data_IF_463363512593
#
_entry.id   IF_463363512593
#
_cell.length_a   1.000
_cell.length_b   1.000
_cell.length_c   1.000
_cell.angle_alpha   90.00
_cell.angle_beta   90.00
_cell.angle_gamma   90.00
#
_symmetry.space_group_name_H-M   'P 1'
#
loop_
_entity.id
_entity.type
_entity.pdbx_description
1 polymer ?
#
# COMPACT_ATOMS: atom_id res chain seq x y z
N UNK A 1 32.44 20.69 5.48
CA UNK A 1 31.43 19.61 6.20
C UNK A 1 31.81 18.89 6.78
N UNK A 2 31.02 19.14 8.03
CA UNK A 2 30.99 18.34 9.48
C UNK A 2 30.73 16.62 9.22
N UNK A 3 30.62 16.10 8.19
CA UNK A 3 31.10 14.64 8.07
C UNK A 3 32.05 14.78 7.13
N UNK A 4 33.00 13.61 7.77
CA UNK A 4 34.42 13.26 6.79
C UNK A 4 34.25 12.69 5.27
N UNK A 5 32.81 12.09 5.48
CA UNK A 5 32.34 11.16 4.12
C UNK A 5 31.75 11.81 2.94
N UNK A 6 30.80 12.90 3.76
CA UNK A 6 29.97 13.68 2.77
C UNK A 6 30.78 14.76 1.82
N UNK A 7 31.17 14.68 0.72
CA UNK A 7 31.99 15.29 -0.82
C UNK A 7 31.06 16.25 -1.23
N UNK A 8 31.14 17.29 -1.53
CA UNK A 8 30.54 18.41 -2.74
C UNK A 8 30.89 18.65 -3.66
N UNK A 9 30.55 18.41 -5.08
CA UNK A 9 31.65 18.63 -6.28
C UNK A 9 30.65 19.57 -7.12
N UNK A 10 31.21 20.10 -8.13
CA UNK A 10 30.48 20.70 -9.40
C UNK A 10 29.01 21.65 -8.68
N UNK A 11 29.78 22.82 -8.00
CA UNK A 11 29.10 24.31 -7.19
C UNK A 11 29.24 25.37 -8.41
N UNK A 12 27.67 25.50 -8.40
CA UNK A 12 27.51 26.62 -9.62
C UNK A 12 26.89 27.91 -9.32
N UNK A 13 26.32 28.67 -9.72
CA UNK A 13 24.94 29.52 -10.02
C UNK A 13 25.20 30.34 -11.01
N UNK A 14 23.49 30.27 -11.22
CA UNK A 14 23.40 30.96 -12.63
C UNK A 14 22.50 31.93 -12.30
N UNK A 15 23.34 33.41 -12.08
CA UNK A 15 22.63 34.56 -12.00
C UNK A 15 21.47 35.18 -12.67
N UNK A 16 20.87 34.58 -13.93
CA UNK A 16 19.89 34.81 -14.80
C UNK A 16 18.51 34.03 -13.94
N UNK A 17 18.96 32.84 -13.90
CA UNK A 17 17.55 32.39 -13.50
C UNK A 17 17.58 32.00 -11.71
N UNK A 18 18.51 32.61 -10.95
CA UNK A 18 18.89 32.86 -9.80
C UNK A 18 18.93 31.29 -8.71
N UNK A 19 19.38 30.60 -9.76
CA UNK A 19 19.80 28.77 -8.83
C UNK A 19 20.93 28.47 -8.81
N UNK A 20 21.25 27.76 -7.55
CA UNK A 20 22.43 27.21 -7.07
C UNK A 20 22.21 25.61 -7.36
N UNK A 21 23.38 25.16 -7.80
CA UNK A 21 23.75 23.85 -7.86
C UNK A 21 24.83 23.39 -7.38
N UNK A 22 24.52 22.06 -6.92
CA UNK A 22 25.85 20.95 -5.91
C UNK A 22 25.51 19.59 -6.30
N UNK A 23 26.45 19.04 -6.64
CA UNK A 23 26.54 17.45 -6.23
C UNK A 23 27.04 17.16 -5.31
N UNK A 24 26.27 16.44 -4.37
CA UNK A 24 26.59 15.89 -2.91
C UNK A 24 27.01 14.26 -3.21
N UNK A 25 27.94 13.78 -2.89
CA UNK A 25 28.16 12.19 -3.05
C UNK A 25 28.43 12.07 -1.07
N UNK A 26 27.87 11.39 -1.14
CA UNK A 26 28.04 9.53 0.38
C UNK A 26 28.57 8.64 -0.36
N UNK A 27 30.12 8.27 0.08
CA UNK A 27 30.33 6.87 -0.43
C UNK A 27 29.24 5.63 0.01
N UNK A 28 29.66 4.88 -0.41
CA UNK A 28 28.81 3.41 -0.01
C UNK A 28 29.49 2.66 1.12
N UNK A 29 28.54 2.28 2.43
CA UNK A 29 29.01 1.74 3.56
C UNK A 29 28.87 2.81 4.36
N UNK A 30 28.86 4.23 4.74
CA UNK A 30 28.77 5.08 5.12
C UNK A 30 27.37 5.22 5.88
N UNK A 31 26.61 6.37 7.39
CA UNK A 31 25.87 6.30 8.34
C UNK A 31 24.15 6.44 6.98
N UNK A 32 23.54 6.04 6.71
CA UNK A 32 22.61 6.39 6.00
C UNK A 32 21.55 7.45 6.55
N UNK A 33 21.85 8.32 7.91
CA UNK A 33 21.41 9.93 8.04
C UNK A 33 22.15 10.57 6.85
N UNK A 34 21.89 11.56 6.26
CA UNK A 34 22.42 12.62 5.81
C UNK A 34 21.76 14.06 6.51
N UNK A 35 22.13 14.72 7.07
CA UNK A 35 22.16 16.56 7.33
C UNK A 35 23.00 17.37 6.72
N UNK A 36 21.76 18.17 5.67
CA UNK A 36 22.65 19.52 4.33
C UNK A 36 21.89 20.31 5.82
N UNK A 37 22.81 21.42 6.14
CA UNK A 37 22.72 23.12 6.83
C UNK A 37 23.21 23.54 5.44
N UNK A 38 22.36 24.80 5.40
CA UNK A 38 22.28 25.82 4.23
C UNK A 38 22.20 27.11 5.61
N UNK A 39 23.87 27.42 5.27
CA UNK A 39 24.29 28.94 5.88
C UNK A 39 24.12 29.89 5.29
N UNK A 40 24.25 31.52 5.55
CA UNK A 40 24.69 32.26 5.16
C UNK A 40 23.54 32.57 3.62
N UNK A 41 22.90 32.18 3.73
CA UNK A 41 21.66 31.98 2.45
C UNK A 41 20.99 33.36 1.92
N UNK A 42 20.84 33.68 1.16
CA UNK A 42 20.70 34.99 0.46
C UNK A 42 19.12 34.39 -0.61
N UNK A 43 17.89 35.01 -0.61
CA UNK A 43 16.80 34.85 -1.59
C UNK A 43 17.38 35.25 -2.91
N UNK A 44 17.56 36.48 -3.11
CA UNK A 44 17.85 37.09 -3.78
C UNK A 44 19.52 38.15 -3.30
N UNK A 45 19.91 38.79 -4.81
CA UNK A 45 21.16 39.09 -4.88
C UNK A 45 21.32 40.80 -3.63
N UNK A 46 19.60 40.87 -3.45
CA UNK A 46 19.67 42.36 -2.72
C UNK A 46 18.66 41.77 -1.49
N UNK A 47 19.27 40.55 -1.21
CA UNK A 47 18.68 40.33 -0.17
C UNK A 47 19.79 40.19 1.15
N UNK A 48 19.57 40.40 2.65
CA UNK A 48 20.34 40.19 3.36
C UNK A 48 20.80 38.95 3.47
N UNK A 49 21.84 38.49 4.25
CA UNK A 49 21.88 37.40 4.85
C UNK A 49 21.11 36.52 5.55
N UNK A 50 21.61 34.89 5.69
CA UNK A 50 20.30 34.02 6.36
C UNK A 50 18.68 34.38 5.99
N UNK A 51 18.54 34.96 4.77
CA UNK A 51 16.79 35.17 4.94
C UNK A 51 16.52 33.68 4.23
N UNK A 52 17.19 32.49 3.97
CA UNK A 52 16.45 31.61 3.28
C UNK A 52 16.70 31.17 2.24
N UNK A 53 16.42 29.85 1.43
CA UNK A 53 16.55 29.24 0.28
C UNK A 53 14.79 28.97 0.31
N UNK A 54 14.52 29.02 -1.32
CA UNK A 54 13.01 28.78 -1.78
C UNK A 54 13.44 27.37 -2.88
N UNK A 55 12.52 26.42 -3.32
CA UNK A 55 12.42 25.63 -4.15
C UNK A 55 13.49 24.76 -4.37
N UNK A 56 13.68 24.57 -3.08
CA UNK A 56 15.04 23.40 -2.73
C UNK A 56 14.50 22.10 -3.36
N UNK A 57 15.50 21.66 -4.30
CA UNK A 57 14.74 19.94 -5.08
C UNK A 57 15.78 19.62 -5.22
N UNK A 58 15.97 18.21 -4.26
CA UNK A 58 16.83 16.92 -4.49
C UNK A 58 16.89 15.90 -5.49
N UNK A 59 17.75 16.06 -6.34
CA UNK A 59 17.63 14.49 -7.69
C UNK A 59 18.55 13.31 -7.41
N UNK A 60 18.57 12.55 -7.03
CA UNK A 60 19.35 11.38 -7.62
C UNK A 60 20.58 11.98 -8.80
N UNK A 61 22.09 11.39 -8.55
CA UNK A 61 22.55 11.56 -9.75
C UNK A 61 22.10 10.74 -10.86
N UNK A 62 21.84 11.47 -11.92
CA UNK A 62 21.32 11.41 -13.65
C UNK A 62 20.07 11.68 -13.94
N UNK A 63 19.26 11.70 -12.69
CA UNK A 63 17.80 12.63 -12.88
C UNK A 63 18.12 13.92 -13.02
N UNK A 64 17.30 14.69 -13.92
CA UNK A 64 18.01 16.39 -14.13
C UNK A 64 16.21 16.81 -14.12
N UNK A 65 16.15 17.72 -13.33
CA UNK A 65 15.01 18.77 -13.48
C UNK A 65 14.47 19.40 -14.71
N UNK A 66 14.86 20.07 -15.37
CA UNK A 66 14.85 20.68 -16.73
C UNK A 66 14.58 19.55 -17.98
N UNK A 67 13.74 19.14 -18.94
CA UNK A 67 13.66 18.24 -19.63
C UNK A 67 13.25 16.68 -20.07
N UNK A 68 13.23 16.28 -18.60
CA UNK A 68 12.82 15.18 -18.07
C UNK A 68 11.16 14.65 -18.42
N UNK A 69 10.57 13.71 -19.62
CA UNK A 69 9.47 13.38 -19.52
C UNK A 69 8.96 12.63 -18.89
N UNK A 70 10.40 12.03 -17.58
CA UNK A 70 9.46 11.32 -16.64
C UNK A 70 9.56 11.33 -15.14
N UNK A 71 8.51 11.41 -14.13
CA UNK A 71 8.65 11.60 -13.16
C UNK A 71 9.06 10.78 -12.17
N UNK A 72 9.70 9.71 -12.38
CA UNK A 72 10.11 8.69 -12.10
C UNK A 72 11.52 7.63 -12.53
N UNK A 73 12.07 7.66 -11.18
CA UNK A 73 13.48 7.25 -11.92
C UNK A 73 13.45 6.08 -12.75
N UNK A 74 14.13 5.75 -14.23
CA UNK A 74 13.87 4.69 -15.09
C UNK A 74 13.78 3.30 -14.54
N UNK A 75 15.06 3.01 -13.68
CA UNK A 75 15.46 1.69 -12.80
C UNK A 75 14.68 1.33 -12.13
N UNK A 76 13.55 2.11 -11.30
CA UNK A 76 12.29 2.27 -10.31
C UNK A 76 11.27 1.76 -11.87
N UNK A 77 11.12 2.31 -12.66
CA UNK A 77 9.87 1.61 -13.59
C UNK A 77 10.21 0.44 -14.01
N UNK A 78 11.54 0.16 -14.41
CA UNK A 78 12.04 -0.93 -15.19
C UNK A 78 12.21 -2.86 -14.54
N UNK A 79 12.07 -2.00 -12.96
CA UNK A 79 11.94 -3.00 -11.73
C UNK A 79 10.70 -3.14 -11.52
N UNK A 80 9.46 -2.57 -11.42
CA UNK A 80 8.05 -2.56 -11.86
C UNK A 80 7.72 -3.87 -12.80
N UNK A 81 8.44 -4.04 -13.69
CA UNK A 81 8.46 -4.86 -15.09
C UNK A 81 7.26 -6.24 -14.61
N UNK A 82 7.42 -6.95 -13.72
CA UNK A 82 6.96 -7.83 -13.17
C UNK A 82 5.02 -8.07 -12.82
N UNK A 83 5.17 -6.71 -11.91
CA UNK A 83 4.20 -6.97 -11.80
C UNK A 83 2.57 -5.95 -11.97
N UNK A 84 1.37 -6.82 -12.17
CA UNK A 84 0.22 -6.11 -12.90
C UNK A 84 -0.65 -4.79 -12.17
N UNK A 85 -0.20 -4.55 -10.64
CA UNK A 85 -0.32 -3.44 -10.15
C UNK A 85 0.43 -3.25 -8.97
N UNK A 86 0.11 -2.13 -8.71
CA UNK A 86 0.59 -1.38 -7.41
C UNK A 86 -0.20 -1.48 -6.46
N UNK A 87 0.22 -1.71 -4.70
CA UNK A 87 -0.70 -1.36 -4.15
C UNK A 87 0.14 0.08 -3.31
N UNK A 88 -0.42 0.72 -2.71
CA UNK A 88 -0.43 1.97 -2.27
C UNK A 88 0.11 2.15 -0.99
N UNK A 89 -0.72 1.29 -0.36
CA UNK A 89 -1.26 1.13 1.14
C UNK A 89 -0.36 2.46 2.44
N UNK A 90 1.20 1.84 2.49
CA UNK A 90 2.30 2.30 2.89
C UNK A 90 2.39 3.72 2.36
N UNK A 91 2.11 3.86 0.83
CA UNK A 91 2.92 4.95 -0.04
C UNK A 91 1.90 6.43 0.37
N UNK A 92 0.72 6.08 0.61
CA UNK A 92 -0.62 6.67 0.97
C UNK A 92 -0.78 7.01 2.23
N UNK A 93 -0.06 6.34 2.98
CA UNK A 93 0.24 6.56 4.71
C UNK A 93 -0.88 5.66 5.16
N UNK A 94 -1.63 4.86 4.50
CA UNK A 94 -2.68 4.61 5.14
C UNK A 94 -3.05 4.23 6.57
N UNK A 95 -1.95 3.57 7.37
CA UNK A 95 -1.70 2.84 8.79
C UNK A 95 -1.88 4.35 9.18
N UNK A 96 -1.46 5.64 9.07
CA UNK A 96 -1.40 6.81 9.81
C UNK A 96 -2.52 8.03 9.48
N UNK A 97 -3.57 7.21 9.32
CA UNK A 97 -4.12 8.31 8.67
C UNK A 97 -5.80 8.15 9.43
N UNK A 98 -5.65 7.22 10.31
CA UNK A 98 -6.56 7.07 11.62
C UNK A 98 -6.16 7.94 12.67
N UNK A 99 -6.87 9.00 13.15
CA UNK A 99 -6.56 9.61 14.37
C UNK A 99 -7.51 8.60 15.14
N UNK A 100 -8.24 9.34 16.84
CA UNK A 100 -8.77 8.90 17.63
C UNK A 100 -10.47 8.99 17.24
N UNK A 101 -10.70 8.07 17.32
CA UNK A 101 -12.39 8.04 17.01
C UNK A 101 -13.58 9.02 17.96
N UNK A 102 -12.72 9.37 19.04
CA UNK A 102 -13.63 9.95 20.34
C UNK A 102 -13.48 11.39 20.16
N UNK A 103 -12.09 12.00 19.03
CA UNK A 103 -11.58 13.48 18.66
C UNK A 103 -12.87 14.29 18.54
N UNK A 104 -13.12 15.64 18.51
CA UNK A 104 -14.37 15.98 17.86
C UNK A 104 -14.50 15.89 16.69
N UNK A 105 -15.79 15.27 16.00
CA UNK A 105 -15.89 15.25 14.88
C UNK A 105 -15.52 13.87 14.29
N UNK A 106 -15.50 12.99 15.12
CA UNK A 106 -14.53 11.56 14.89
C UNK A 106 -13.81 11.36 14.22
N UNK A 107 -12.80 12.46 14.05
CA UNK A 107 -11.11 12.60 13.66
C UNK A 107 -11.32 12.30 11.49
N UNK A 108 -12.51 12.91 11.16
CA UNK A 108 -13.27 12.89 9.98
C UNK A 108 -12.03 13.37 9.23
N UNK A 109 -11.66 12.82 8.26
CA UNK A 109 -10.82 13.49 7.18
C UNK A 109 -11.71 14.06 5.48
N UNK A 110 -11.39 15.17 5.20
CA UNK A 110 -12.21 15.53 4.05
C UNK A 110 -11.14 15.91 2.67
N UNK A 111 -11.80 16.00 2.12
CA UNK A 111 -11.27 16.01 0.50
C UNK A 111 -9.69 17.42 1.22
N UNK A 112 -10.02 18.65 1.80
CA UNK A 112 -8.97 18.85 1.76
C UNK A 112 -7.95 18.95 3.35
N UNK A 113 -8.09 17.86 3.87
CA UNK A 113 -7.37 16.94 4.73
C UNK A 113 -6.02 16.35 4.11
N UNK A 114 -6.58 15.79 2.74
CA UNK A 114 -5.38 14.90 2.35
C UNK A 114 -3.91 15.86 2.01
N UNK A 115 -2.80 14.71 1.67
CA UNK A 115 -1.56 15.28 1.29
C UNK A 115 -2.04 15.83 -0.11
N UNK A 116 -1.38 16.81 -0.52
CA UNK A 116 -1.25 17.64 -1.92
C UNK A 116 0.07 17.70 -2.34
N UNK A 117 0.45 18.04 -3.51
CA UNK A 117 1.89 17.84 -4.34
C UNK A 117 2.60 18.70 -3.87
N UNK A 118 1.94 20.17 -3.50
CA UNK A 118 2.52 21.16 -3.07
C UNK A 118 3.06 20.97 -1.58
N UNK A 119 2.64 19.81 -0.70
CA UNK A 119 3.28 19.74 0.58
C UNK A 119 4.23 19.65 0.04
N UNK A 120 5.24 20.16 1.08
CA UNK A 120 6.84 20.12 1.26
C UNK A 120 7.28 18.56 2.38
N UNK A 121 6.67 17.91 2.50
CA UNK A 121 6.73 16.45 2.59
C UNK A 121 5.66 15.45 1.80
N UNK A 122 6.17 14.65 0.89
CA UNK A 122 6.27 13.60 0.30
C UNK A 122 6.31 12.08 0.86
N UNK A 123 6.44 11.93 2.25
CA UNK A 123 6.42 10.37 2.65
C UNK A 123 5.42 9.90 3.74
N UNK A 124 6.06 8.65 4.37
CA UNK A 124 5.05 8.23 5.20
C UNK A 124 5.63 9.30 6.30
N UNK A 125 4.72 9.12 7.55
CA UNK A 125 4.51 9.26 8.69
C UNK A 125 3.48 11.02 8.72
N UNK A 126 3.37 11.83 9.93
CA UNK A 126 3.03 12.73 10.46
C UNK A 126 3.00 14.03 9.37
N UNK A 127 1.57 14.00 8.73
CA UNK A 127 1.64 14.85 7.91
C UNK A 127 2.13 16.45 8.09
N UNK A 128 2.01 17.40 7.39
CA UNK A 128 1.42 18.56 7.23
C UNK A 128 0.13 19.11 8.25
N UNK A 129 -0.70 18.01 8.44
CA UNK A 129 -1.69 18.61 8.70
C UNK A 129 -2.52 17.05 9.20
N UNK A 130 -3.35 16.63 9.58
CA UNK A 130 -4.37 15.90 10.37
C UNK A 130 -4.74 15.49 8.48
N UNK A 131 -4.71 13.84 8.52
CA UNK A 131 -5.23 13.39 7.26
C UNK A 131 -4.23 14.00 5.66
N UNK A 132 -3.36 14.56 6.04
CA UNK A 132 -1.84 14.63 4.78
C UNK A 132 -0.70 14.02 5.13
N UNK A 133 -1.31 12.46 5.33
CA UNK A 133 0.02 11.36 5.74
C UNK A 133 0.21 10.78 4.26
N UNK A 134 1.60 10.68 4.06
CA UNK A 134 2.00 9.75 2.54
C UNK A 134 2.20 10.71 1.36
N UNK A 135 2.38 10.44 0.56
CA UNK A 135 2.20 11.02 -0.70
C UNK A 135 0.78 10.73 -1.30
N UNK A 136 0.76 12.08 -1.71
CA UNK A 136 -0.35 12.45 -2.90
C UNK A 136 -1.27 11.65 -3.60
N UNK A 137 -2.20 12.17 -3.98
CA UNK A 137 -2.81 10.47 -5.18
C UNK A 137 -2.38 11.53 -6.09
N UNK A 138 -1.94 12.57 -7.01
CA UNK A 138 -1.50 12.46 -8.41
C UNK A 138 -0.35 11.68 -8.06
N UNK A 139 0.53 12.15 -7.37
CA UNK A 139 1.94 10.77 -7.68
C UNK A 139 1.45 8.92 -7.92
N UNK A 140 0.36 9.03 -7.47
CA UNK A 140 -0.44 7.48 -7.55
C UNK A 140 -0.97 7.72 -9.40
N UNK A 141 -1.60 8.80 -10.13
CA UNK A 141 -1.68 8.90 -11.21
C UNK A 141 -0.77 8.20 -12.18
N UNK A 142 0.37 9.89 -11.94
CA UNK A 142 1.37 9.35 -12.45
C UNK A 142 2.21 8.50 -12.72
N UNK A 143 2.42 7.88 -11.26
CA UNK A 143 3.10 6.41 -11.21
C UNK A 143 2.33 5.02 -12.42
N UNK A 144 1.29 5.31 -12.29
CA UNK A 144 0.55 4.08 -12.64
C UNK A 144 0.26 4.47 -14.34
N UNK A 145 0.16 5.77 -15.21
CA UNK A 145 0.53 5.61 -15.92
C UNK A 145 1.82 5.96 -16.43
N UNK A 146 3.09 6.06 -15.87
CA UNK A 146 4.29 6.19 -16.59
C UNK A 146 4.70 4.33 -16.87
N UNK A 147 4.37 3.78 -15.55
CA UNK A 147 4.48 2.50 -14.99
C UNK A 147 3.50 1.33 -16.02
N UNK A 148 2.47 2.22 -16.46
CA UNK A 148 1.77 1.19 -17.45
C UNK A 148 0.80 -0.15 -16.47
N UNK A 149 0.68 0.61 -15.08
CA UNK A 149 0.09 -0.40 -13.76
C UNK A 149 -0.95 -0.55 -13.25
N UNK A 150 -1.94 -1.10 -13.62
CA UNK A 150 -3.32 -1.08 -12.09
C UNK A 150 -2.98 -0.85 -11.06
N UNK A 151 -3.93 0.29 -10.57
CA UNK A 151 -3.60 0.30 -9.08
C UNK A 151 -3.96 -0.33 -8.34
N UNK A 152 -4.11 -0.75 -6.85
CA UNK A 152 -4.90 -1.04 -5.28
C UNK A 152 -4.28 0.06 -4.31
N UNK A 153 -5.62 1.00 -4.24
CA UNK A 153 -5.86 1.90 -2.84
C UNK A 153 -6.50 1.39 -2.01
N UNK A 154 -6.07 2.17 -1.06
CA UNK A 154 -6.90 1.78 0.31
C UNK A 154 -7.26 3.09 0.89
N UNK A 155 -8.53 3.05 1.15
CA UNK A 155 -8.90 4.54 1.25
C UNK A 155 -9.43 4.35 2.65
N UNK A 156 -8.33 5.67 3.51
CA UNK A 156 -8.59 5.75 4.65
C UNK A 156 -9.49 5.66 5.88
N UNK A 157 -9.69 4.87 6.99
CA UNK A 157 -10.94 3.98 7.52
C UNK A 157 -11.85 5.16 8.06
N UNK A 158 -11.29 6.49 8.14
CA UNK A 158 -12.38 8.16 8.56
C UNK A 158 -11.98 9.14 7.61
N UNK A 159 -11.83 8.40 6.27
CA UNK A 159 -12.48 9.20 5.31
C UNK A 159 -13.88 9.38 4.95
N UNK A 160 -14.09 10.81 5.01
CA UNK A 160 -15.43 11.00 4.55
C UNK A 160 -15.82 10.67 3.38
N UNK A 161 -17.72 10.30 3.15
CA UNK A 161 -18.64 10.09 2.11
C UNK A 161 -18.89 8.53 2.41
N UNK A 162 -20.29 8.51 2.29
CA UNK A 162 -21.36 7.19 2.52
C UNK A 162 -22.19 7.39 1.17
N UNK A 163 -22.77 8.30 0.73
CA UNK A 163 -23.38 8.44 -0.35
C UNK A 163 -23.22 8.65 -1.80
N UNK A 164 -23.36 8.39 -2.94
CA UNK A 164 -22.75 9.03 -4.37
C UNK A 164 -23.84 10.43 -4.72
N UNK A 165 -24.27 10.67 -3.61
CA UNK A 165 -25.15 12.46 -3.92
C UNK A 165 -23.85 13.41 -3.03
N UNK A 166 -23.49 12.80 -1.79
CA UNK A 166 -22.55 13.57 -1.32
C UNK A 166 -21.02 14.24 -2.07
N UNK A 167 -21.10 14.69 -3.54
CA UNK A 167 -20.26 15.35 -4.50
C UNK A 167 -18.84 15.85 -3.76
N UNK A 168 -19.37 16.44 -2.86
CA UNK A 168 -17.80 17.22 -1.57
C UNK A 168 -17.41 15.89 -0.85
N UNK A 169 -17.61 14.53 -0.79
CA UNK A 169 -16.77 14.02 0.31
C UNK A 169 -15.84 13.55 -0.29
N UNK A 170 -14.62 13.38 0.95
CA UNK A 170 -13.53 12.80 0.17
C UNK A 170 -13.74 11.68 -0.90
N UNK A 171 -13.98 10.68 -0.27
CA UNK A 171 -14.64 9.37 -1.56
C UNK A 171 -14.68 9.69 -2.60
N UNK A 172 -15.82 10.74 -3.22
CA UNK A 172 -16.44 11.51 -4.43
C UNK A 172 -14.85 12.44 -5.34
N UNK A 173 -14.63 13.06 -4.11
CA UNK A 173 -13.38 13.88 -5.03
C UNK A 173 -12.40 13.13 -5.13
N UNK A 174 -11.87 11.98 -4.48
CA UNK A 174 -10.87 11.04 -4.76
C UNK A 174 -11.20 10.48 -5.83
N UNK A 175 -12.30 9.60 -6.58
CA UNK A 175 -12.95 9.26 -7.25
C UNK A 175 -12.98 10.27 -9.06
N UNK A 176 -13.06 11.53 -8.90
CA UNK A 176 -13.15 11.79 -9.53
C UNK A 176 -11.25 12.59 -9.52
N UNK A 177 -10.74 13.11 -9.31
CA UNK A 177 -9.33 13.36 -9.42
C UNK A 177 -8.50 11.85 -9.81
N UNK A 178 -9.17 10.78 -9.68
CA UNK A 178 -7.96 9.32 -10.30
C UNK A 178 -9.16 9.25 -11.66
N UNK A 179 -9.84 9.60 -11.86
CA UNK A 179 -10.68 9.68 -13.32
C UNK A 179 -10.12 10.89 -13.88
N UNK A 180 -10.46 11.81 -13.76
CA UNK A 180 -9.89 13.09 -14.57
C UNK A 180 -8.65 13.96 -14.28
N UNK A 181 -7.85 13.56 -13.29
CA UNK A 181 -7.14 14.14 -13.20
C UNK A 181 -7.12 15.55 -12.57
N UNK A 182 -6.11 16.31 -12.50
CA UNK A 182 -6.36 17.92 -12.31
C UNK A 182 -4.81 18.47 -12.58
N UNK A 183 -4.96 20.10 -12.23
CA UNK A 183 -3.70 20.73 -12.91
C UNK A 183 -2.59 20.18 -12.73
N UNK A 184 -1.96 19.35 -11.59
CA UNK A 184 -0.82 19.18 -11.61
C UNK A 184 -0.82 17.64 -12.47
N UNK A 185 -1.34 16.93 -12.70
CA UNK A 185 -1.81 15.62 -13.46
C UNK A 185 -1.81 16.01 -15.05
N UNK A 186 -1.62 17.39 -15.53
CA UNK A 186 -2.07 17.89 -16.44
C UNK A 186 -3.22 17.71 -17.05
N UNK A 187 -4.21 17.88 -15.95
CA UNK A 187 -5.74 17.48 -16.42
C UNK A 187 -6.12 16.08 -17.14
N UNK A 188 -5.27 14.78 -16.64
CA UNK A 188 -5.34 13.69 -17.08
C UNK A 188 -5.52 12.60 -16.20
N UNK A 189 -6.59 11.83 -15.86
CA UNK A 189 -6.29 10.94 -14.64
C UNK A 189 -5.74 9.86 -15.39
N UNK A 190 -6.28 8.45 -14.63
CA UNK A 190 -5.38 7.57 -14.89
C UNK A 190 -5.81 6.93 -16.65
N UNK A 191 -5.00 6.24 -17.22
CA UNK A 191 -4.73 6.10 -18.49
C UNK A 191 -5.88 4.48 -18.92
N UNK A 192 -6.96 4.90 -19.92
CA UNK A 192 -7.87 3.91 -20.27
C UNK A 192 -7.28 3.01 -20.57
N UNK A 193 -7.91 1.50 -19.56
CA UNK A 193 -6.98 0.34 -19.87
C UNK A 193 -6.68 0.11 -18.30
N UNK A 194 -6.41 0.99 -17.87
CA UNK A 194 -5.44 0.56 -16.10
C UNK A 194 -6.99 0.62 -14.75
N UNK A 195 -6.88 -0.37 -14.44
CA UNK A 195 -8.11 -0.63 -13.37
C UNK A 195 -7.33 -0.59 -11.73
N UNK A 196 -8.50 -0.22 -10.98
CA UNK A 196 -8.85 0.49 -9.82
C UNK A 196 -9.35 -0.50 -8.97
N UNK A 197 -8.15 -1.23 -7.94
CA UNK A 197 -8.42 -2.02 -7.27
C UNK A 197 -8.85 -1.40 -5.65
N UNK A 198 -9.78 -1.51 -5.11
CA UNK A 198 -10.29 -0.32 -4.11
C UNK A 198 -10.54 -1.35 -2.63
N UNK A 199 -9.36 -0.65 -1.78
CA UNK A 199 -9.79 -1.91 0.10
C UNK A 199 -10.01 -0.64 1.21
N UNK A 200 -11.18 -0.82 1.57
CA UNK A 200 -11.41 0.05 2.96
C UNK A 200 -10.29 -0.03 3.93
N UNK A 201 -9.75 0.85 4.17
CA UNK A 201 -8.28 0.68 4.64
C UNK A 201 -7.46 -0.16 5.01
N UNK A 202 -6.88 -0.12 5.64
CA UNK A 202 -5.49 -1.41 5.86
C UNK A 202 -5.89 -2.22 6.68
N UNK A 203 -5.98 -3.37 6.97
CA UNK A 203 -6.02 -4.29 7.98
C UNK A 203 -7.40 -3.95 9.04
N UNK A 204 -8.48 -3.85 8.79
CA UNK A 204 -9.35 -2.91 9.17
C UNK A 204 -9.65 -4.05 10.71
N UNK A 205 -8.97 -5.28 11.30
CA UNK A 205 -9.52 -6.72 11.68
C UNK A 205 -8.33 -6.49 12.60
N UNK A 206 -6.91 -5.92 12.36
CA UNK A 206 -5.82 -6.57 12.98
C UNK A 206 -5.99 -5.07 14.79
N UNK A 207 -5.87 -5.53 15.70
CA UNK A 207 -6.25 -5.07 17.11
C UNK A 207 -5.22 -3.44 16.77
N UNK A 208 -3.69 -4.38 15.98
CA UNK A 208 -2.40 -3.32 16.79
C UNK A 208 -2.16 -1.85 15.49
N UNK A 209 -3.47 -2.15 14.65
CA UNK A 209 -3.51 -0.78 14.08
C UNK A 209 -4.73 0.44 14.62
N UNK A 210 -4.61 1.94 14.24
CA UNK A 210 -5.83 2.73 15.08
C UNK A 210 -6.96 2.14 13.81
N UNK A 211 -6.94 1.97 13.18
CA UNK A 211 -8.61 2.20 11.94
C UNK A 211 -8.94 0.60 12.91
N UNK A 212 -8.77 -0.03 13.45
CA UNK A 212 -9.47 -1.37 13.58
C UNK A 212 -10.21 -0.94 15.00
N UNK A 213 -9.65 -0.10 15.94
CA UNK A 213 -10.42 0.89 16.79
C UNK A 213 -11.31 1.84 16.49
N UNK A 214 -11.09 2.91 15.17
CA UNK A 214 -11.76 3.36 15.08
C UNK A 214 -13.14 3.18 14.57
N UNK A 215 -13.12 2.04 13.09
CA UNK A 215 -13.65 1.25 12.52
C UNK A 215 -14.96 0.77 13.74
N UNK A 216 -14.44 0.10 14.80
CA UNK A 216 -15.30 -0.63 15.71
C UNK A 216 -16.07 0.26 16.46
N UNK A 217 -15.96 1.42 16.96
CA UNK A 217 -16.32 2.49 17.73
C UNK A 217 -17.65 3.42 16.40
N UNK A 218 -17.03 3.16 15.73
CA UNK A 218 -17.87 3.76 14.64
C UNK A 218 -19.03 2.73 14.26
N UNK A 219 -18.69 2.02 14.33
CA UNK A 219 -19.93 0.77 14.33
C UNK A 219 -20.60 0.84 15.32
N UNK A 220 -20.22 0.73 16.57
CA UNK A 220 -21.34 0.85 17.83
C UNK A 220 -21.80 2.21 17.51
N UNK A 221 -21.36 3.45 17.45
CA UNK A 221 -21.85 4.39 17.35
C UNK A 221 -22.95 4.49 16.36
N UNK A 222 -23.11 3.85 15.17
CA UNK A 222 -23.51 3.82 14.07
C UNK A 222 -25.00 2.60 14.55
N UNK A 223 -24.92 1.68 15.18
CA UNK A 223 -25.42 1.22 16.05
C UNK A 223 -26.62 1.83 16.93
N UNK A 224 -25.75 2.36 17.85
CA UNK A 224 -26.20 3.64 19.16
C UNK A 224 -27.81 4.70 18.58
N UNK A 225 -27.49 5.27 17.71
CA UNK A 225 -28.07 5.89 16.64
C UNK A 225 -29.11 5.24 16.12
N UNK A 226 -29.31 3.90 15.80
CA UNK A 226 -30.49 3.41 15.41
C UNK A 226 -30.60 3.47 13.71
N UNK A 227 -31.38 2.33 13.47
CA UNK A 227 -31.68 2.17 12.23
C UNK A 227 -30.80 1.46 11.55
N UNK A 228 -29.46 0.88 11.97
CA UNK A 228 -28.13 0.17 11.51
C UNK A 228 -28.59 -1.03 10.72
N UNK A 229 -28.24 -1.16 9.13
CA UNK A 229 -28.33 -2.53 8.86
C UNK A 229 -27.41 -3.60 9.40
N UNK A 230 -26.22 -2.78 10.63
CA UNK A 230 -25.49 -3.79 10.89
C UNK A 230 -25.92 -5.14 11.76
N UNK A 231 -26.95 -4.42 12.43
CA UNK A 231 -27.45 -5.04 13.27
C UNK A 231 -29.56 -5.74 13.41
N UNK A 232 -29.80 -5.71 11.80
CA UNK A 232 -30.74 -6.13 11.56
C UNK A 232 -31.85 -6.93 11.70
N UNK A 233 -30.70 -8.02 11.78
CA UNK A 233 -31.06 -9.21 12.55
C UNK A 233 -31.04 -9.67 14.15
N UNK A 234 -31.26 -8.78 14.82
CA UNK A 234 -31.23 -8.44 15.96
C UNK A 234 -30.02 -8.61 16.82
N UNK A 235 -28.42 -8.94 15.64
CA UNK A 235 -27.26 -9.15 16.67
C UNK A 235 -26.41 -8.13 17.59
N UNK A 236 -26.18 -8.62 18.64
CA UNK A 236 -26.19 -8.00 19.82
C UNK A 236 -24.22 -7.76 19.83
N UNK A 237 -23.62 -8.54 18.99
CA UNK A 237 -21.92 -8.78 19.10
C UNK A 237 -21.26 -7.12 18.29
N UNK A 238 -20.53 -6.61 19.05
CA UNK A 238 -20.15 -5.29 18.82
C UNK A 238 -18.56 -5.72 17.92
N UNK A 239 -18.57 -6.83 17.73
CA UNK A 239 -17.27 -7.06 17.02
C UNK A 239 -17.66 -7.36 15.57
N UNK A 240 -18.80 -7.89 15.36
CA UNK A 240 -20.02 -8.63 14.21
C UNK A 240 -20.23 -7.37 13.73
N UNK A 241 -20.56 -6.47 14.08
CA UNK A 241 -20.81 -4.97 14.02
C UNK A 241 -20.00 -4.02 13.14
N UNK A 242 -19.00 -4.65 13.77
CA UNK A 242 -17.58 -3.93 13.33
C UNK A 242 -17.22 -4.52 11.66
N UNK A 243 -17.47 -5.88 11.76
CA UNK A 243 -16.74 -6.78 10.54
C UNK A 243 -17.86 -6.03 9.75
N UNK A 244 -19.29 -6.48 9.54
CA UNK A 244 -19.76 -5.69 9.10
C UNK A 244 -20.11 -4.62 8.32
N UNK A 245 -19.41 -3.74 9.36
CA UNK A 245 -19.40 -2.48 9.01
C UNK A 245 -18.51 -2.14 7.82
N UNK A 246 -17.06 -2.99 7.68
CA UNK A 246 -16.01 -3.02 6.94
C UNK A 246 -16.07 -3.23 5.58
N UNK A 247 -17.38 -4.31 5.72
CA UNK A 247 -17.93 -4.59 4.42
C UNK A 247 -18.85 -3.48 3.62
N UNK A 248 -19.86 -2.88 4.77
CA UNK A 248 -20.85 -1.91 4.43
C UNK A 248 -19.74 -1.02 4.29
N UNK A 249 -19.04 -0.32 4.69
CA UNK A 249 -18.27 0.82 4.25
C UNK A 249 -17.48 0.33 2.19
N UNK A 250 -16.87 -0.82 2.04
CA UNK A 250 -16.50 -1.04 0.77
C UNK A 250 -17.78 -1.26 -0.16
N UNK A 251 -18.63 -1.50 0.40
CA UNK A 251 -19.89 -1.03 -0.41
C UNK A 251 -20.19 0.30 -0.91
N UNK A 252 -20.33 1.40 0.09
CA UNK A 252 -20.80 2.57 -0.24
C UNK A 252 -19.61 3.34 -0.94
N UNK A 253 -17.86 3.07 -1.12
CA UNK A 253 -17.12 3.25 -1.83
C UNK A 253 -17.62 2.74 -2.85
N UNK A 254 -18.00 1.91 -3.28
CA UNK A 254 -18.23 0.82 -4.68
C UNK A 254 -19.22 1.74 -5.52
N UNK A 255 -20.35 2.25 -4.37
CA UNK A 255 -21.55 2.70 -5.39
C UNK A 255 -20.56 4.43 -5.30
N UNK A 256 -20.03 4.90 -4.53
CA UNK A 256 -19.62 6.09 -5.05
C UNK A 256 -18.76 6.24 -6.03
N UNK A 257 -18.02 5.46 -6.73
CA UNK A 257 -16.90 5.23 -7.76
C UNK A 257 -17.81 4.75 -9.47
N UNK A 258 -18.60 4.11 -8.97
CA UNK A 258 -19.66 4.05 -10.06
C UNK A 258 -20.29 4.98 -10.12
N UNK A 259 -20.53 5.92 -9.25
CA UNK A 259 -21.61 7.35 -10.03
C UNK A 259 -20.86 8.02 -10.45
N UNK A 260 -19.28 8.65 -10.00
CA UNK A 260 -18.59 9.00 -10.62
C UNK A 260 -18.04 8.06 -12.44
N UNK A 261 -17.61 6.89 -12.27
CA UNK A 261 -17.14 6.25 -13.73
C UNK A 261 -18.50 6.21 -14.41
N UNK A 262 -19.24 5.69 -13.98
CA UNK A 262 -20.13 5.67 -14.68
C UNK A 262 -21.11 4.09 -14.65
N UNK A 263 -22.30 4.03 -15.01
CA UNK A 263 -23.09 2.80 -14.77
C UNK A 263 -22.32 1.25 -15.69
N UNK A 264 -21.97 0.28 -15.23
CA UNK A 264 -20.94 -0.89 -15.65
C UNK A 264 -19.67 -0.73 -14.95
N UNK A 265 -18.68 0.37 -14.34
CA UNK A 265 -17.82 0.30 -14.07
C UNK A 265 -17.24 -0.75 -13.14
N UNK A 266 -18.58 -0.96 -12.38
CA UNK A 266 -17.91 -2.20 -11.32
C UNK A 266 -17.37 -3.19 -11.64
N UNK A 267 -16.69 -4.48 -10.96
CA UNK A 267 -15.92 -5.13 -11.44
C UNK A 267 -15.66 -5.46 -13.02
N UNK A 268 -15.40 -4.09 -13.63
CA UNK A 268 -14.42 -4.14 -14.75
C UNK A 268 -13.46 -2.92 -14.73
N UNK A 269 -13.73 -1.94 -14.34
CA UNK A 269 -12.62 -0.63 -14.57
C UNK A 269 -12.51 -0.26 -12.65
N UNK A 270 -13.21 -0.64 -11.78
CA UNK A 270 -13.52 -0.10 -10.43
C UNK A 270 -13.28 -1.73 -10.09
N UNK A 271 -12.65 -2.43 -8.70
CA UNK A 271 -12.68 -2.90 -8.59
C UNK A 271 -12.82 -3.44 -6.76
N UNK A 272 -13.79 -3.40 -6.50
CA UNK A 272 -13.44 -3.00 -4.67
C UNK A 272 -13.15 -4.61 -4.45
N UNK A 273 -12.20 -4.41 -3.10
CA UNK A 273 -11.95 -6.21 -2.70
C UNK A 273 -11.75 -6.03 -1.42
N UNK A 274 -12.57 -7.00 -0.78
CA UNK A 274 -12.79 -7.22 0.59
C UNK A 274 -11.91 -8.02 0.93
N UNK A 275 -10.67 -7.07 1.78
CA UNK A 275 -9.33 -7.55 2.29
C UNK A 275 -10.21 -8.37 3.70
N UNK A 276 -9.28 -9.74 4.35
CA UNK A 276 -9.82 -10.09 5.31
C UNK A 276 -8.72 -10.95 5.93
N UNK A 277 -8.34 -11.13 6.93
CA UNK A 277 -7.37 -11.91 7.69
C UNK A 277 -7.81 -13.59 7.55
N UNK A 278 -6.58 -14.25 7.37
CA UNK A 278 -6.69 -15.60 8.16
C UNK A 278 -6.53 -16.01 9.26
N UNK A 279 -7.14 -15.69 10.09
CA UNK A 279 -7.34 -15.57 11.30
C UNK A 279 -8.36 -17.18 11.84
N UNK A 280 -9.64 -17.25 10.96
CA UNK A 280 -10.30 -18.57 10.66
C UNK A 280 -11.01 -18.97 9.52
N UNK A 281 -10.35 -20.15 8.41
CA UNK A 281 -10.84 -19.85 7.46
C UNK A 281 -11.85 -20.84 7.23
N UNK A 282 -12.50 -20.83 6.07
CA UNK A 282 -13.79 -21.59 5.20
C UNK A 282 -15.13 -20.69 5.48
N UNK A 283 -16.28 -21.84 5.57
CA UNK A 283 -17.44 -21.41 5.26
C UNK A 283 -18.03 -20.59 7.19
N UNK A 284 -17.46 -20.87 8.24
CA UNK A 284 -18.05 -20.29 9.41
C UNK A 284 -16.86 -19.72 9.73
N UNK A 285 -16.00 -18.99 8.88
CA UNK A 285 -15.25 -18.05 9.47
C UNK A 285 -16.26 -16.38 9.74
N UNK A 286 -15.38 -15.57 9.99
CA UNK A 286 -15.70 -14.04 10.08
C UNK A 286 -16.13 -13.44 9.40
N UNK A 287 -14.90 -13.70 8.10
CA UNK A 287 -15.11 -13.27 6.61
C UNK A 287 -16.10 -14.12 6.13
N UNK A 288 -16.51 -15.09 6.09
CA UNK A 288 -17.90 -15.80 5.23
C UNK A 288 -19.28 -15.15 6.03
N UNK A 289 -19.10 -15.15 7.32
CA UNK A 289 -20.75 -14.54 8.18
C UNK A 289 -20.68 -13.51 7.43
N UNK A 290 -19.59 -12.39 7.50
CA UNK A 290 -19.96 -10.74 6.64
C UNK A 290 -20.22 -11.10 5.59
N UNK A 291 -19.59 -11.78 4.73
CA UNK A 291 -20.08 -11.90 3.50
C UNK A 291 -21.81 -12.81 3.45
N UNK A 292 -21.99 -13.34 4.22
CA UNK A 292 -23.64 -14.05 4.51
C UNK A 292 -24.99 -12.57 4.61
N UNK A 293 -23.91 -11.84 5.85
CA UNK A 293 -24.89 -10.84 6.49
C UNK A 293 -24.66 -9.62 5.23
N UNK A 294 -24.03 -9.68 4.63
CA UNK A 294 -23.57 -8.68 3.05
C UNK A 294 -24.66 -9.35 1.94
N UNK A 295 -24.86 -10.64 1.62
CA UNK A 295 -25.28 -11.22 1.06
C UNK A 295 -27.27 -11.06 1.04
N UNK A 296 -27.36 -11.21 2.58
CA UNK A 296 -28.98 -10.99 2.98
C UNK A 296 -29.03 -9.66 3.00
N UNK A 297 -28.27 -8.59 3.19
CA UNK A 297 -28.73 -7.24 3.16
C UNK A 297 -28.96 -6.38 1.77
N UNK A 298 -27.43 -6.28 1.54
CA UNK A 298 -27.24 -5.90 -0.01
C UNK A 298 -27.58 -6.54 -1.00
N UNK A 299 -27.96 -8.53 -1.18
CA UNK A 299 -27.92 -8.59 -2.52
C UNK A 299 -26.35 -9.27 -2.63
N UNK A 300 -26.68 -10.04 -3.54
CA UNK A 300 -24.92 -10.87 -3.95
C UNK A 300 -24.20 -10.29 -3.80
N UNK A 301 -23.01 -10.33 -3.38
CA UNK A 301 -21.61 -9.91 -3.01
C UNK A 301 -21.07 -9.81 -4.24
N UNK A 302 -21.10 -10.38 -5.10
CA UNK A 302 -20.54 -10.10 -6.74
C UNK A 302 -20.84 -9.36 -7.45
N UNK A 303 -21.83 -8.57 -6.98
CA UNK A 303 -22.65 -7.49 -7.82
C UNK A 303 -21.77 -5.97 -7.69
N UNK A 304 -21.65 -6.10 -6.19
CA UNK A 304 -20.54 -5.19 -5.99
C UNK A 304 -19.09 -5.19 -5.36
N UNK A 305 -18.26 -6.48 -5.43
CA UNK A 305 -17.05 -6.37 -4.96
C UNK A 305 -16.44 -7.78 -5.78
N UNK A 306 -15.46 -7.36 -6.53
CA UNK A 306 -14.58 -8.28 -7.20
C UNK A 306 -14.02 -9.50 -6.66
N UNK A 307 -13.40 -9.30 -5.82
CA UNK A 307 -12.43 -10.31 -4.50
C UNK A 307 -12.83 -10.07 -3.16
N UNK A 308 -12.17 -11.10 -2.84
CA UNK A 308 -11.95 -10.96 -1.11
C UNK A 308 -10.52 -11.50 -1.35
N UNK A 309 -9.62 -11.07 -0.57
CA UNK A 309 -8.48 -10.98 -0.37
C UNK A 309 -8.13 -11.43 1.31
N UNK A 310 -6.78 -12.18 1.47
CA UNK A 310 -6.40 -12.50 2.82
C UNK A 310 -4.76 -12.37 2.14
N UNK A 311 -4.03 -12.13 3.68
CA UNK A 311 -2.58 -12.45 3.68
C UNK A 311 -1.90 -13.86 3.13
N UNK A 312 -0.44 -14.27 2.64
CA UNK A 312 0.05 -15.36 2.35
C UNK A 312 1.06 -15.08 2.71
N UNK A 313 2.05 -15.07 3.67
CA UNK A 313 3.28 -15.38 4.25
C UNK A 313 3.99 -16.75 4.29
N UNK A 314 4.88 -16.74 4.43
CA UNK A 314 5.68 -18.31 4.33
C UNK A 314 6.87 -17.46 5.67
N UNK A 315 7.35 -18.59 6.58
CA UNK A 315 8.70 -18.11 7.80
C UNK A 315 8.88 -19.35 8.12
N UNK A 316 10.13 -19.07 9.14
CA UNK A 316 10.53 -19.63 9.68
C UNK A 316 10.14 -20.43 11.00
N UNK A 317 9.06 -21.32 11.13
CA UNK A 317 8.15 -20.76 12.08
C UNK A 317 8.77 -22.14 13.72
N UNK A 318 10.13 -22.10 13.03
CA UNK A 318 10.74 -23.13 14.22
C UNK A 318 12.31 -22.28 14.79
N UNK A 319 12.30 -21.21 15.08
CA UNK A 319 13.45 -21.11 15.27
C UNK A 319 14.45 -21.20 15.75
N UNK A 320 15.69 -21.26 16.14
CA UNK A 320 16.93 -21.88 16.73
C UNK A 320 18.06 -21.26 16.60
N UNK A 321 18.94 -21.05 17.87
CA UNK A 321 20.04 -20.66 17.67
C UNK A 321 21.46 -20.97 17.27
N UNK A 322 20.97 -22.25 16.59
CA UNK A 322 22.10 -22.99 16.53
C UNK A 322 21.74 -23.56 14.82
N UNK A 323 20.52 -22.81 13.74
CA UNK A 323 20.00 -22.87 12.58
C UNK A 323 21.11 -22.72 11.79
N UNK A 324 20.58 -23.15 10.82
CA UNK A 324 21.82 -23.12 9.64
C UNK A 324 21.13 -22.21 8.86
N UNK A 325 21.38 -21.94 7.53
CA UNK A 325 20.42 -21.74 6.82
C UNK A 325 19.86 -22.48 5.79
N UNK A 326 20.23 -24.08 5.30
CA UNK A 326 19.34 -24.67 5.27
C UNK A 326 17.93 -25.30 6.32
N UNK A 327 18.81 -25.37 7.45
CA UNK A 327 17.46 -25.06 8.33
C UNK A 327 16.22 -24.26 8.47
N UNK A 328 16.50 -22.67 8.03
CA UNK A 328 15.72 -21.67 8.19
C UNK A 328 14.54 -22.41 6.53
N UNK A 329 15.23 -22.23 5.38
CA UNK A 329 14.66 -22.90 4.38
C UNK A 329 13.79 -23.91 4.29
N UNK A 330 14.21 -25.29 4.95
CA UNK A 330 13.15 -26.06 4.82
C UNK A 330 11.98 -25.56 5.94
N UNK A 331 12.62 -24.86 7.14
CA UNK A 331 11.28 -24.55 7.99
C UNK A 331 10.07 -23.74 7.34
N UNK A 332 10.82 -22.50 6.46
CA UNK A 332 9.75 -21.70 5.13
C UNK A 332 9.31 -22.51 4.48
N UNK A 333 10.02 -23.76 3.90
CA UNK A 333 9.10 -24.32 3.04
C UNK A 333 7.97 -25.24 3.63
N UNK A 334 8.11 -25.78 4.70
CA UNK A 334 7.22 -26.37 6.07
C UNK A 334 6.07 -25.64 6.03
N UNK A 335 6.00 -24.05 6.65
CA UNK A 335 5.20 -22.87 6.76
C UNK A 335 4.16 -22.90 5.42
N UNK A 336 5.24 -22.86 3.84
CA UNK A 336 4.66 -22.25 3.23
C UNK A 336 3.75 -23.65 2.81
N UNK A 337 3.88 -24.82 2.76
CA UNK A 337 2.96 -25.84 2.13
C UNK A 337 1.92 -26.07 3.38
N UNK A 338 2.33 -25.90 4.26
CA UNK A 338 0.99 -25.72 5.31
C UNK A 338 0.16 -24.69 5.21
N UNK A 339 0.25 -23.87 4.22
CA UNK A 339 -0.32 -22.57 3.62
C UNK A 339 -1.71 -22.97 2.83
N UNK A 340 -1.59 -24.42 2.27
CA UNK A 340 -2.35 -24.71 0.91
C UNK A 340 -3.74 -24.53 1.49
N UNK A 341 -3.82 -25.43 3.01
CA UNK A 341 -5.50 -25.39 3.20
C UNK A 341 -6.01 -24.35 3.48
N UNK A 342 -5.48 -22.77 3.97
CA UNK A 342 -6.38 -22.15 4.44
C UNK A 342 -6.34 -21.52 2.86
N UNK A 343 -5.71 -21.39 1.89
CA UNK A 343 -5.51 -21.06 0.18
C UNK A 343 -7.08 -21.72 0.17
N UNK A 344 -7.44 -23.09 0.19
CA UNK A 344 -8.47 -23.78 -0.68
C UNK A 344 -9.43 -23.74 0.40
N UNK A 345 -9.50 -23.32 1.40
CA UNK A 345 -10.62 -23.01 2.55
C UNK A 345 -11.02 -21.77 2.03
N UNK A 346 -10.58 -20.48 1.65
CA UNK A 346 -11.07 -18.95 1.42
C UNK A 346 -11.18 -19.30 -0.20
N UNK A 347 -10.22 -20.09 -0.90
CA UNK A 347 -11.12 -20.13 -2.30
C UNK A 347 -12.41 -20.77 -2.49
N UNK A 348 -13.01 -21.73 -1.87
CA UNK A 348 -14.44 -22.27 -1.64
C UNK A 348 -15.59 -20.88 -0.81
N UNK A 349 -14.70 -20.17 0.22
CA UNK A 349 -15.62 -19.18 0.27
C UNK A 349 -16.02 -18.25 -0.74
N UNK A 350 -14.69 -17.51 -1.57
CA UNK A 350 -14.59 -16.69 -2.70
C UNK A 350 -15.33 -17.17 -3.78
N UNK A 351 -15.45 -18.61 -3.78
CA UNK A 351 -16.51 -18.89 -4.64
C UNK A 351 -17.94 -19.55 -4.19
N UNK A 352 -18.17 -19.33 -3.15
CA UNK A 352 -19.85 -19.00 -3.12
C UNK A 352 -20.14 -18.05 -2.68
N UNK A 353 -19.51 -16.97 -3.05
CA UNK A 353 -20.31 -15.49 -3.37
C UNK A 353 -19.67 -15.20 -4.68
N UNK A 354 -19.09 -15.93 -5.59
CA UNK A 354 -18.80 -15.24 -6.91
C UNK A 354 -17.70 -14.36 -7.13
N UNK A 355 -16.60 -14.47 -6.19
CA UNK A 355 -15.53 -13.55 -5.86
C UNK A 355 -14.19 -14.02 -6.16
N UNK A 356 -13.23 -13.46 -6.89
CA UNK A 356 -11.80 -13.93 -6.99
C UNK A 356 -11.20 -14.06 -5.67
N UNK A 357 -10.14 -14.81 -5.58
CA UNK A 357 -9.41 -14.84 -3.88
C UNK A 357 -7.93 -13.98 -4.40
N UNK A 358 -7.66 -13.41 -3.56
CA UNK A 358 -6.49 -12.21 -3.70
C UNK A 358 -5.44 -12.56 -2.59
N UNK A 359 -4.13 -12.59 -2.76
CA UNK A 359 -3.41 -12.09 -1.22
C UNK A 359 -3.07 -10.96 -1.47
N UNK A 360 -3.65 -9.71 -0.98
CA UNK A 360 -3.42 -8.23 -0.56
C UNK A 360 -1.84 -8.11 -0.17
N UNK A 361 -1.24 -8.81 0.48
CA UNK A 361 -0.01 -9.59 1.00
C UNK A 361 0.89 -10.40 0.74
N UNK A 362 1.86 -10.79 0.96
CA UNK A 362 2.63 -12.66 0.83
C UNK A 362 3.89 -12.13 0.52
N UNK A 363 4.51 -13.01 1.14
CA UNK A 363 5.76 -13.20 0.75
C UNK A 363 6.50 -14.03 1.81
N UNK A 364 7.99 -14.08 2.10
CA UNK A 364 8.65 -14.67 3.21
C UNK A 364 8.75 -13.47 4.17
N UNK A 365 8.64 -14.07 5.02
CA UNK A 365 9.10 -12.94 6.52
C UNK A 365 9.01 -13.75 7.88
N UNK A 366 10.80 -13.41 7.80
CA UNK A 366 11.22 -14.20 8.87
C UNK A 366 11.59 -12.97 10.05
N UNK A 367 10.47 -12.62 10.91
CA UNK A 367 10.31 -11.84 12.02
C UNK A 367 10.94 -12.64 12.91
N UNK A 368 12.54 -12.14 13.42
CA UNK A 368 12.58 -13.24 14.83
C UNK A 368 13.23 -12.75 15.36
N UNK A 369 13.35 -13.08 16.79
CA UNK A 369 14.80 -12.54 17.76
C UNK A 369 15.94 -13.55 17.68
N UNK A 370 15.62 -14.68 17.78
CA UNK A 370 16.72 -15.58 17.41
C UNK A 370 17.62 -15.80 16.00
N UNK A 371 18.81 -15.97 16.24
CA UNK A 371 19.99 -16.01 14.97
C UNK A 371 19.48 -14.96 14.27
N UNK A 372 18.90 -14.13 14.31
CA UNK A 372 18.97 -12.82 13.75
C UNK A 372 19.68 -12.61 12.21
N UNK A 373 21.05 -13.08 12.27
CA UNK A 373 22.00 -13.33 11.04
C UNK A 373 21.88 -14.12 10.12
N UNK A 374 21.24 -15.64 10.33
CA UNK A 374 21.42 -16.51 9.71
C UNK A 374 19.74 -15.83 9.05
N UNK A 375 19.10 -16.03 9.84
CA UNK A 375 17.49 -15.41 9.20
C UNK A 375 17.33 -14.19 7.76
N UNK A 376 18.21 -13.47 7.86
CA UNK A 376 18.48 -12.33 7.06
C UNK A 376 19.64 -13.09 5.79
N UNK A 377 19.90 -13.75 5.74
CA UNK A 377 21.04 -14.52 4.77
C UNK A 377 20.63 -15.43 4.37
N UNK A 378 19.54 -16.49 5.37
CA UNK A 378 18.99 -16.93 4.48
C UNK A 378 17.50 -16.30 3.52
N UNK A 379 17.56 -15.09 3.42
CA UNK A 379 16.56 -14.69 2.69
C UNK A 379 17.38 -13.91 1.52
N UNK A 380 18.94 -13.97 0.99
CA UNK A 380 19.77 -13.72 0.26
C UNK A 380 20.29 -14.57 -0.15
N UNK A 381 19.81 -15.96 0.19
CA UNK A 381 20.87 -16.85 -0.15
C UNK A 381 20.26 -17.69 -1.58
N UNK A 382 20.71 -18.71 -2.40
CA UNK A 382 19.98 -18.51 -3.79
C UNK A 382 18.74 -19.89 -3.65
N UNK A 383 18.63 -20.33 -2.85
CA UNK A 383 17.72 -21.40 -2.30
C UNK A 383 16.40 -20.48 -2.11
N UNK A 384 16.40 -19.10 -1.70
CA UNK A 384 15.32 -18.27 -1.14
C UNK A 384 14.42 -18.19 -2.91
N UNK A 385 15.02 -18.61 -3.80
CA UNK A 385 14.08 -18.22 -4.75
C UNK A 385 12.89 -19.22 -5.44
N UNK A 386 13.90 -20.76 -5.71
CA UNK A 386 12.88 -21.69 -5.75
C UNK A 386 12.15 -22.01 -4.42
N UNK A 387 11.55 -21.58 -3.34
CA UNK A 387 10.77 -21.48 -2.76
C UNK A 387 9.60 -20.23 -2.64
N UNK A 388 9.89 -19.21 -2.98
CA UNK A 388 9.19 -18.34 -3.67
C UNK A 388 8.43 -18.95 -4.64
N UNK A 389 9.08 -19.43 -5.74
CA UNK A 389 8.09 -19.78 -6.55
C UNK A 389 7.27 -20.75 -6.54
N UNK A 390 7.79 -21.58 -5.77
CA UNK A 390 7.16 -22.95 -4.90
C UNK A 390 5.56 -22.30 -4.50
N UNK A 391 5.99 -21.14 -3.17
CA UNK A 391 4.95 -20.22 -2.82
C UNK A 391 3.89 -20.14 -3.56
N UNK A 392 4.67 -19.08 -4.70
CA UNK A 392 3.97 -18.44 -5.89
C UNK A 392 3.00 -19.51 -6.57
N UNK A 393 3.49 -20.65 -7.50
CA UNK A 393 3.41 -21.53 -8.35
C UNK A 393 2.23 -22.08 -7.95
N UNK A 394 2.61 -23.32 -6.84
CA UNK A 394 2.17 -24.56 -6.22
C UNK A 394 1.29 -24.27 -4.80
N UNK A 395 1.54 -23.20 -4.06
CA UNK A 395 0.48 -23.08 -3.04
C UNK A 395 -0.26 -22.19 -3.08
N UNK A 396 -0.10 -20.99 -4.08
CA UNK A 396 -1.29 -20.39 -4.10
C UNK A 396 -1.86 -20.59 -5.36
N UNK A 397 -1.18 -19.76 -6.59
CA UNK A 397 -2.01 -19.81 -8.07
C UNK A 397 -2.32 -21.56 -8.40
N UNK A 398 -1.57 -22.37 -8.05
CA UNK A 398 -2.08 -24.01 -8.19
C UNK A 398 -3.25 -24.46 -7.64
N UNK A 399 -3.59 -23.27 -5.96
CA UNK A 399 -5.09 -23.33 -5.43
C UNK A 399 -6.15 -23.34 -5.56
N UNK A 400 -6.04 -22.49 -6.91
CA UNK A 400 -7.14 -21.79 -7.60
C UNK A 400 -6.59 -20.18 -7.03
N UNK A 401 -5.80 -19.89 -6.22
CA UNK A 401 -5.41 -17.94 -5.84
C UNK A 401 -5.51 -17.45 -7.38
N UNK A 402 -5.97 -16.23 -7.91
CA UNK A 402 -6.49 -15.52 -8.83
C UNK A 402 -5.13 -14.25 -8.77
N UNK A 403 -4.67 -13.51 -7.58
CA UNK A 403 -3.49 -12.92 -7.98
C UNK A 403 -3.18 -12.73 -6.48
N UNK A 404 -1.79 -12.44 -6.27
CA UNK A 404 -1.01 -12.07 -5.84
C UNK A 404 -0.04 -11.09 -5.35
N UNK A 405 -0.29 -10.16 -4.11
CA UNK A 405 0.55 -9.20 -3.61
C UNK A 405 1.88 -10.08 -2.89
N UNK A 406 2.85 -9.71 -4.10
CA UNK A 406 3.81 -9.77 -3.34
C UNK A 406 4.43 -8.53 -2.41
N UNK A 407 4.94 -8.23 -0.96
CA UNK A 407 4.58 -7.18 -0.37
C UNK A 407 5.31 -5.92 -0.52
N UNK A 408 6.57 -6.02 -0.86
CA UNK A 408 7.30 -5.00 -1.29
C UNK A 408 8.26 -5.72 -2.63
N UNK A 409 8.85 -4.67 -3.81
CA UNK A 409 9.41 -4.13 -4.22
C UNK A 409 11.17 -4.38 -3.79
N UNK A 410 11.62 -3.21 -3.22
CA UNK A 410 12.36 -3.43 -2.43
C UNK A 410 12.43 -2.64 -0.96
N UNK A 411 13.06 -3.28 -0.04
CA UNK A 411 13.21 -3.08 0.96
C UNK A 411 14.28 -3.85 1.46
N UNK A 412 14.48 -2.84 2.72
CA UNK A 412 16.02 -3.25 3.65
C UNK A 412 15.59 -4.50 4.30
N UNK A 413 16.29 -5.85 4.69
CA UNK A 413 16.10 -7.02 5.43
C UNK A 413 16.59 -6.54 6.98
N UNK A 414 15.81 -7.21 7.85
CA UNK A 414 15.71 -6.55 9.62
C UNK A 414 14.89 -8.05 10.19
N UNK A 415 15.36 -8.13 11.30
CA UNK A 415 14.78 -8.78 12.32
C UNK A 415 13.13 -8.15 12.73
N UNK A 416 12.70 -7.18 11.71
CA UNK A 416 11.33 -7.32 12.01
C UNK A 416 10.91 -7.17 10.44
N UNK A 417 11.43 -8.03 9.53
CA UNK A 417 10.97 -7.74 7.60
C UNK A 417 12.17 -8.21 7.24
N UNK A 418 12.31 -9.14 6.34
CA UNK A 418 12.87 -9.24 4.77
C UNK A 418 12.21 -9.38 3.59
N UNK A 419 11.16 -8.70 3.45
CA UNK A 419 9.90 -8.77 2.83
C UNK A 419 10.06 -8.82 1.19
N UNK A 420 11.49 -7.77 1.12
CA UNK A 420 11.75 -7.15 -0.62
C UNK A 420 12.15 -8.27 -1.51
N UNK A 421 12.10 -8.06 -2.49
CA UNK A 421 12.36 -8.86 -3.88
C UNK A 421 13.64 -8.37 -4.18
N UNK A 422 13.57 -7.48 -3.75
CA UNK A 422 15.24 -7.05 -3.60
C UNK A 422 15.81 -6.01 -2.36
N UNK A 423 16.43 -5.40 -1.89
CA UNK A 423 17.05 -4.51 -1.06
C UNK A 423 17.50 -3.36 -1.65
N UNK A 424 17.55 -3.36 -3.39
CA UNK A 424 17.30 -1.96 -4.21
C UNK A 424 17.07 -2.51 -5.31
N UNK A 425 16.37 -1.56 -6.27
CA UNK A 425 15.30 -1.91 -6.88
C UNK A 425 16.09 -1.79 -8.35
N UNK A 426 17.37 -1.51 -8.28
CA UNK A 426 17.88 -1.39 -9.34
C UNK A 426 19.33 -2.40 -9.23
N UNK A 427 19.24 -2.84 -8.68
CA UNK A 427 19.87 -4.23 -8.40
C UNK A 427 18.82 -5.90 -8.39
N UNK A 428 18.43 -6.35 -9.43
CA UNK A 428 17.41 -7.31 -10.05
C UNK A 428 17.63 -8.56 -10.12
N UNK A 429 18.57 -9.01 -9.80
CA UNK A 429 19.58 -10.44 -9.70
C UNK A 429 19.35 -10.86 -8.53
N UNK A 430 18.27 -10.78 -7.84
CA UNK A 430 18.54 -11.06 -6.65
C UNK A 430 17.32 -12.61 -6.67
N UNK A 431 17.72 -13.59 -5.51
CA UNK A 431 17.21 -14.51 -5.96
C UNK A 431 15.70 -14.66 -5.74
N UNK A 432 14.88 -13.75 -5.00
CA UNK A 432 13.64 -13.49 -5.06
C UNK A 432 13.04 -12.37 -6.28
N UNK A 433 13.22 -11.64 -6.63
CA UNK A 433 12.95 -11.02 -7.82
C UNK A 433 13.35 -11.89 -9.17
N UNK A 434 14.24 -12.64 -8.92
CA UNK A 434 14.55 -13.64 -10.05
C UNK A 434 13.24 -14.96 -9.92
N UNK A 435 12.73 -15.55 -8.85
CA UNK A 435 11.81 -16.16 -8.59
C UNK A 435 10.59 -15.88 -9.16
N UNK A 436 10.09 -14.34 -9.20
CA UNK A 436 9.06 -13.47 -9.12
C UNK A 436 8.93 -14.03 -11.31
N UNK A 437 9.77 -13.48 -11.72
CA UNK A 437 10.35 -12.81 -13.06
C UNK A 437 10.02 -14.65 -13.60
N UNK A 438 10.51 -15.53 -13.52
CA UNK A 438 10.12 -16.94 -13.42
C UNK A 438 8.79 -16.87 -13.93
N UNK A 439 7.94 -17.09 -12.26
CA UNK A 439 6.43 -17.20 -12.47
C UNK A 439 5.72 -16.70 -13.62
N UNK A 440 6.07 -15.38 -14.05
CA UNK A 440 5.74 -14.81 -15.13
C UNK A 440 6.24 -15.37 -16.69
N UNK A 441 7.12 -15.75 -16.89
CA UNK A 441 7.82 -16.78 -18.21
C UNK A 441 6.76 -18.03 -18.26
N UNK A 442 6.06 -18.63 -17.30
CA UNK A 442 5.21 -20.32 -17.21
C UNK A 442 3.82 -19.73 -17.45
#
# INVERSE_FOLDING_TARGET
PDSPYLTFSNQSYDPVNNYSMVYVTLPPGQPSLMTILFTNTQRTQTSGLNTGIRYLKAFRPGLYPNGSPTHFDPAYINALAPFGYLRFMSWTGTNYSAGYYGDPGHHLINWADRSLPSDAYQGMGTGVRAGATGVSWEYVILLANEANKDIWINIPVSATGSSPTDTTSYIYKLAQLLKNGDSFTGNHGLNSGLHIYIEHSNEVWNPGFSQYTWNRLAAVDEVGQGGSPLNNDGDTVQLDWAYRRHAKRLYEIAKIFEAVFGSGSLNTTIRPVYAWWNLQEGTGSTGAKTLAWMNATYGPPSNYFYAMAQGSYFSDTSPSTTATIPDVLANMLASSNASVTKTQQNKATANLYGLKLFAYEGGPDNRNTSNVGIQIEANRDAGMGPLVEHHLVDNWFGQGGDMFGYFSLASYYSRNGDWGATEDYRILSTPKYQAIMNVLSQ
#
